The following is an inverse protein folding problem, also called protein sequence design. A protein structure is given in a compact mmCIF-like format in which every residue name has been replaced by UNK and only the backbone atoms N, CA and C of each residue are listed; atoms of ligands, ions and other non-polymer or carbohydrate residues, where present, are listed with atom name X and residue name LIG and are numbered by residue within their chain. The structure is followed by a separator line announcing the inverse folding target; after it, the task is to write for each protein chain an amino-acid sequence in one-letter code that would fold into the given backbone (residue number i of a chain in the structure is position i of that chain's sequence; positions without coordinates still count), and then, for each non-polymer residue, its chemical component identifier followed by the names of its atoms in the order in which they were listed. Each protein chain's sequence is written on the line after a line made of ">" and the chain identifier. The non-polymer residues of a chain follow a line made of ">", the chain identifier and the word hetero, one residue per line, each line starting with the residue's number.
data_IF_871359704317
#
_entry.id   IF_871359704317
#
_cell.length_a   1.000
_cell.length_b   1.000
_cell.length_c   1.000
_cell.angle_alpha   90.00
_cell.angle_beta   90.00
_cell.angle_gamma   90.00
#
_symmetry.space_group_name_H-M   'P 1'
#
loop_
_entity.id
_entity.type
_entity.pdbx_description
1 polymer ?
#
# COMPACT_ATOMS: atom_id res chain seq x y z
N UNK A 1 39.16 51.96 18.11
CA UNK A 1 38.60 52.10 19.54
C UNK A 1 37.51 50.37 19.47
N UNK A 2 37.72 49.87 20.96
CA UNK A 2 37.73 48.47 21.32
C UNK A 2 35.63 48.53 20.91
N UNK A 3 35.20 47.65 20.69
CA UNK A 3 34.04 47.49 20.08
C UNK A 3 33.24 46.24 21.42
N UNK A 4 32.92 46.66 22.42
CA UNK A 4 32.22 45.87 23.32
C UNK A 4 31.97 44.61 23.19
N UNK A 5 32.50 43.33 23.13
CA UNK A 5 32.18 41.92 22.67
C UNK A 5 30.98 42.03 24.03
N UNK A 6 29.64 42.05 23.74
CA UNK A 6 28.04 41.21 23.95
C UNK A 6 28.30 39.99 24.30
N UNK A 7 28.47 39.45 25.42
CA UNK A 7 28.61 37.45 25.96
C UNK A 7 26.99 37.59 26.25
N UNK A 8 26.68 36.63 25.74
CA UNK A 8 25.10 35.60 26.28
C UNK A 8 25.20 35.57 27.68
N UNK A 9 24.14 35.93 27.95
CA UNK A 9 23.63 35.45 29.75
C UNK A 9 23.67 33.76 29.88
N UNK A 10 23.73 33.40 31.13
CA UNK A 10 23.57 32.03 31.60
C UNK A 10 21.88 31.84 31.10
N UNK A 11 21.00 33.11 31.52
CA UNK A 11 19.64 32.98 31.69
C UNK A 11 19.13 32.71 30.17
N UNK A 12 19.57 33.65 28.99
CA UNK A 12 19.66 33.32 27.90
C UNK A 12 19.46 31.86 27.22
N UNK A 13 20.80 31.60 28.01
CA UNK A 13 21.21 29.55 27.22
C UNK A 13 20.24 29.11 27.73
N UNK A 14 19.99 29.48 28.99
CA UNK A 14 18.79 28.32 29.54
C UNK A 14 17.85 28.27 29.04
N UNK A 15 17.14 29.34 28.55
CA UNK A 15 15.83 29.67 27.99
C UNK A 15 15.74 29.09 26.43
N UNK A 16 16.44 28.95 25.85
CA UNK A 16 17.34 28.90 24.41
C UNK A 16 17.36 26.91 24.58
N UNK A 17 17.93 26.77 25.50
CA UNK A 17 17.87 24.75 25.74
C UNK A 17 16.37 24.28 26.13
N UNK A 18 15.62 25.31 27.11
CA UNK A 18 14.40 24.67 27.34
C UNK A 18 13.25 24.52 26.33
N UNK A 19 13.03 25.83 25.24
CA UNK A 19 12.64 25.79 24.24
C UNK A 19 12.95 24.84 23.05
N UNK A 20 14.01 24.58 22.82
CA UNK A 20 14.50 23.33 22.51
C UNK A 20 13.97 22.02 22.46
N UNK A 21 14.27 21.83 23.70
CA UNK A 21 13.69 20.70 24.41
C UNK A 21 12.36 20.60 24.53
N UNK A 22 11.65 21.29 24.30
CA UNK A 22 9.80 21.11 24.38
C UNK A 22 9.50 20.86 23.14
N UNK A 23 10.22 21.71 21.89
CA UNK A 23 10.05 21.36 20.58
C UNK A 23 10.19 20.17 19.82
N UNK A 24 11.81 19.55 20.22
CA UNK A 24 12.30 18.08 20.21
C UNK A 24 10.91 16.99 20.74
N UNK A 25 10.40 17.30 21.63
CA UNK A 25 9.67 16.67 22.52
C UNK A 25 8.49 16.81 21.88
N UNK A 26 7.61 17.56 21.38
CA UNK A 26 6.58 17.64 20.56
C UNK A 26 6.48 17.10 19.05
N UNK A 27 7.57 17.38 18.38
CA UNK A 27 7.78 16.74 17.31
C UNK A 27 7.84 15.29 16.80
N UNK A 28 7.85 14.27 17.36
CA UNK A 28 8.01 13.15 17.18
C UNK A 28 6.96 12.15 16.98
N UNK A 29 5.69 13.02 17.71
CA UNK A 29 4.66 12.01 17.35
C UNK A 29 3.87 12.20 16.34
N UNK A 30 4.03 13.43 15.67
CA UNK A 30 3.12 13.36 13.80
C UNK A 30 3.64 12.57 12.89
N UNK A 31 5.20 11.82 13.49
CA UNK A 31 5.65 11.44 11.99
C UNK A 31 5.09 9.70 11.38
N UNK A 32 4.71 9.47 12.87
CA UNK A 32 4.52 7.71 12.50
C UNK A 32 3.33 7.14 11.67
N UNK A 33 2.04 8.39 12.38
CA UNK A 33 0.48 8.09 11.26
C UNK A 33 1.13 8.70 10.12
N UNK A 34 1.27 9.75 9.63
CA UNK A 34 1.93 10.44 8.53
C UNK A 34 2.77 9.69 7.05
N UNK A 35 3.47 8.29 7.95
CA UNK A 35 3.94 7.34 7.19
C UNK A 35 3.31 6.13 7.22
N UNK A 36 2.16 5.70 8.10
CA UNK A 36 0.98 4.60 8.05
C UNK A 36 0.21 5.07 6.89
N UNK A 37 -0.33 6.23 7.22
CA UNK A 37 -1.42 6.96 6.16
C UNK A 37 -0.61 7.30 4.50
N UNK A 38 0.93 7.35 4.57
CA UNK A 38 1.39 7.34 3.14
C UNK A 38 1.40 6.27 2.34
N UNK A 39 2.08 5.12 3.48
CA UNK A 39 1.65 3.63 2.90
C UNK A 39 0.58 2.81 2.97
N UNK A 40 -0.42 3.41 3.02
CA UNK A 40 -1.92 2.96 3.15
C UNK A 40 -2.64 3.63 1.86
N UNK A 41 -2.43 4.90 1.39
CA UNK A 41 -2.47 5.83 -0.01
C UNK A 41 -1.54 4.84 -0.81
N UNK A 42 -0.11 4.61 -1.06
CA UNK A 42 0.11 3.26 -1.71
C UNK A 42 -0.37 2.32 -1.66
N UNK A 43 -1.04 1.40 -0.78
CA UNK A 43 -2.40 0.50 -1.29
C UNK A 43 -3.27 0.16 -1.63
N UNK A 44 -4.18 1.53 -2.02
CA UNK A 44 -5.05 1.71 -2.49
C UNK A 44 -4.53 1.85 -3.82
N UNK A 45 -3.76 2.63 -4.09
CA UNK A 45 -3.17 3.35 -5.81
C UNK A 45 -3.13 2.21 -6.32
N UNK A 46 -1.95 0.93 -5.94
CA UNK A 46 -1.41 -0.45 -5.88
C UNK A 46 -2.77 -1.08 -6.20
N UNK A 47 -3.68 -0.97 -5.35
CA UNK A 47 -5.17 -1.96 -5.26
C UNK A 47 -5.70 -1.08 -7.01
N UNK A 48 -6.38 -0.16 -7.23
CA UNK A 48 -6.32 0.40 -8.27
C UNK A 48 -5.75 0.19 -9.84
N UNK A 49 -4.11 -0.12 -9.51
CA UNK A 49 -3.61 -0.63 -10.71
C UNK A 49 -3.35 -1.85 -11.12
N UNK A 50 -3.55 -2.79 -9.98
CA UNK A 50 -4.45 -4.25 -10.49
C UNK A 50 -5.53 -3.93 -11.08
N UNK A 51 -6.50 -3.09 -10.29
CA UNK A 51 -7.50 -3.55 -11.07
C UNK A 51 -7.70 -3.34 -12.38
N UNK A 52 -7.43 -1.59 -12.47
CA UNK A 52 -6.75 -1.55 -14.39
C UNK A 52 -6.26 -2.57 -15.08
N UNK A 53 -5.22 -3.27 -14.66
CA UNK A 53 -4.45 -4.51 -15.60
C UNK A 53 -5.64 -5.56 -15.21
N UNK A 54 -6.04 -5.89 -14.15
CA UNK A 54 -7.05 -7.20 -14.86
C UNK A 54 -8.50 -6.55 -15.45
N UNK A 55 -9.18 -5.77 -15.38
CA UNK A 55 -10.00 -5.27 -16.81
C UNK A 55 -9.31 -5.08 -18.25
N UNK A 56 -8.13 -4.55 -18.15
CA UNK A 56 -7.41 -4.97 -19.34
C UNK A 56 -7.38 -6.52 -19.95
N UNK A 57 -6.70 -7.24 -19.21
CA UNK A 57 -6.82 -8.29 -19.19
C UNK A 57 -8.34 -9.26 -19.60
N UNK A 58 -9.55 -9.08 -18.84
CA UNK A 58 -11.09 -9.10 -19.54
C UNK A 58 -10.90 -8.55 -20.76
N UNK A 59 -10.79 -7.28 -20.98
CA UNK A 59 -11.24 -6.78 -22.32
C UNK A 59 -10.97 -8.01 -23.51
N UNK A 60 -9.23 -8.08 -23.46
CA UNK A 60 -8.24 -9.33 -24.24
C UNK A 60 -9.09 -11.02 -24.40
N UNK A 61 -9.39 -11.23 -22.99
CA UNK A 61 -9.21 -12.67 -22.49
C UNK A 61 -10.69 -13.16 -22.36
N UNK A 62 -11.85 -12.17 -22.37
CA UNK A 62 -13.38 -12.38 -22.43
C UNK A 62 -13.53 -12.74 -20.95
N UNK A 63 -12.76 -13.46 -19.88
CA UNK A 63 -12.79 -13.58 -18.66
C UNK A 63 -11.94 -12.85 -17.54
N UNK A 64 -11.94 -12.75 -16.28
CA UNK A 64 -10.84 -12.12 -15.05
C UNK A 64 -9.88 -13.42 -15.44
N UNK A 65 -8.66 -13.56 -14.59
CA UNK A 65 -7.94 -14.79 -14.20
C UNK A 65 -8.47 -15.52 -13.36
N UNK A 66 -8.76 -16.65 -13.19
CA UNK A 66 -9.37 -17.53 -12.60
C UNK A 66 -8.39 -17.81 -11.86
N UNK A 67 -7.96 -17.33 -10.59
CA UNK A 67 -7.26 -17.53 -9.60
C UNK A 67 -7.89 -17.04 -8.35
N UNK A 68 -6.77 -18.05 -7.15
CA UNK A 68 -7.02 -16.91 -6.11
C UNK A 68 -5.26 -16.87 -5.45
N UNK A 69 -4.67 -15.80 -5.27
CA UNK A 69 -3.31 -15.38 -4.95
C UNK A 69 -3.53 -14.68 -3.47
N UNK A 70 -2.43 -15.13 -2.96
CA UNK A 70 -2.19 -14.20 -1.40
C UNK A 70 -0.68 -14.60 -1.39
N UNK A 71 0.58 -15.02 -0.98
CA UNK A 71 1.81 -14.97 -0.91
C UNK A 71 2.23 -15.15 -2.14
N UNK A 72 1.52 -16.41 -3.19
CA UNK A 72 1.86 -16.87 -3.98
C UNK A 72 1.51 -16.10 -5.59
N UNK A 73 1.83 -14.76 -5.23
CA UNK A 73 1.65 -13.70 -6.32
C UNK A 73 2.38 -13.85 -7.46
N UNK A 74 2.06 -14.47 -8.97
CA UNK A 74 2.78 -14.45 -10.02
C UNK A 74 3.47 -13.16 -10.16
N UNK A 75 4.44 -13.33 -10.94
CA UNK A 75 5.39 -12.36 -10.80
C UNK A 75 5.04 -11.40 -12.56
N UNK A 76 4.12 -11.76 -12.93
CA UNK A 76 3.08 -11.28 -14.00
C UNK A 76 1.98 -11.88 -14.25
N UNK A 77 0.78 -11.26 -14.53
CA UNK A 77 -0.13 -11.45 -15.08
C UNK A 77 -0.48 -11.71 -16.71
N UNK A 78 -0.41 -12.59 -17.48
CA UNK A 78 -0.17 -12.80 -18.60
C UNK A 78 -1.73 -13.48 -19.04
N UNK A 79 -1.87 -13.29 -20.39
CA UNK A 79 -2.61 -14.52 -21.28
C UNK A 79 -2.82 -15.69 -20.95
N UNK A 80 -4.01 -16.56 -21.04
CA UNK A 80 -4.37 -17.81 -21.02
C UNK A 80 -3.81 -18.84 -22.61
N UNK A 81 -3.84 -18.09 -23.56
CA UNK A 81 -3.43 -18.02 -24.81
C UNK A 81 -4.93 -18.37 -25.64
N UNK A 82 -5.81 -17.79 -25.12
CA UNK A 82 -7.76 -17.89 -25.48
C UNK A 82 -8.57 -16.70 -24.98
N UNK A 83 -9.18 -16.02 -26.14
CA UNK A 83 -9.30 -16.21 -27.04
C UNK A 83 -7.86 -15.87 -28.07
N UNK A 84 -7.56 -15.21 -29.36
CA UNK A 84 -6.55 -15.29 -30.09
C UNK A 84 -5.87 -13.67 -29.48
N UNK A 85 -6.25 -12.81 -29.13
CA UNK A 85 -6.27 -11.42 -28.47
C UNK A 85 -5.42 -12.02 -27.14
N UNK A 86 -5.67 -13.13 -26.27
CA UNK A 86 -5.42 -13.33 -25.09
C UNK A 86 -4.06 -14.07 -24.68
N UNK A 87 -2.73 -13.71 -26.30
CA UNK A 87 -1.68 -14.66 -26.10
C UNK A 87 -0.92 -14.43 -24.92
N UNK A 88 -0.36 -15.75 -24.36
CA UNK A 88 0.93 -15.77 -23.16
C UNK A 88 1.53 -15.06 -23.39
N UNK A 89 2.30 -14.34 -24.57
CA UNK A 89 3.33 -13.16 -24.77
C UNK A 89 2.76 -11.88 -23.85
N UNK A 90 0.97 -11.92 -23.91
CA UNK A 90 0.54 -10.46 -23.81
C UNK A 90 0.96 -10.37 -21.92
N UNK A 91 1.14 -9.52 -21.63
CA UNK A 91 1.65 -9.06 -20.08
C UNK A 91 0.85 -8.02 -19.50
N UNK A 92 -0.32 -8.26 -18.69
CA UNK A 92 -1.33 -7.06 -18.63
C UNK A 92 -0.79 -6.35 -17.13
N UNK A 93 -0.58 -7.15 -16.08
CA UNK A 93 -0.34 -6.80 -15.24
C UNK A 93 1.01 -7.37 -14.14
N UNK A 94 1.98 -6.62 -13.68
CA UNK A 94 2.92 -7.09 -12.88
C UNK A 94 2.84 -6.33 -11.26
N UNK A 95 2.32 -7.71 -10.50
CA UNK A 95 1.85 -7.05 -9.27
C UNK A 95 2.65 -6.31 -8.24
N UNK A 96 2.25 -5.10 -8.07
CA UNK A 96 2.88 -4.59 -6.83
C UNK A 96 2.98 -5.00 -5.45
N UNK A 97 4.09 -4.94 -4.85
CA UNK A 97 4.90 -5.41 -3.67
C UNK A 97 4.62 -4.37 -2.53
N UNK A 98 3.85 -4.74 -1.40
CA UNK A 98 3.46 -4.31 -0.26
C UNK A 98 4.58 -3.49 0.33
N UNK A 99 4.40 -2.44 0.58
CA UNK A 99 5.25 -1.34 1.03
C UNK A 99 5.77 -1.92 2.20
N UNK A 100 5.07 -2.93 3.40
CA UNK A 100 5.39 -3.91 4.77
C UNK A 100 5.55 -5.38 4.01
N UNK A 101 5.96 -5.54 2.82
CA UNK A 101 6.47 -7.06 2.50
C UNK A 101 7.68 -7.49 3.39
N UNK A 102 7.70 -8.45 3.91
CA UNK A 102 7.05 -9.71 3.62
C UNK A 102 5.62 -9.79 4.62
N UNK A 103 5.17 -8.73 5.32
CA UNK A 103 4.78 -9.04 6.83
C UNK A 103 3.15 -8.68 6.32
N UNK A 104 3.19 -7.96 5.40
CA UNK A 104 1.93 -7.77 4.49
C UNK A 104 1.82 -8.09 3.26
N UNK A 105 0.64 -8.24 2.48
CA UNK A 105 1.11 -9.01 1.12
C UNK A 105 -0.88 -8.73 0.52
N UNK A 106 -0.45 -8.11 -0.70
CA UNK A 106 -2.02 -7.97 -1.06
C UNK A 106 -2.48 -9.58 -1.40
N UNK A 107 -4.14 -9.87 -1.74
CA UNK A 107 -4.64 -10.92 -2.21
C UNK A 107 -5.93 -10.66 -3.26
N UNK A 108 -5.98 -11.46 -4.49
CA UNK A 108 -6.63 -11.49 -4.93
C UNK A 108 -7.49 -12.80 -5.38
N UNK A 109 -8.39 -13.01 -5.66
CA UNK A 109 -9.37 -13.92 -6.08
C UNK A 109 -10.53 -13.73 -7.21
N UNK A 110 -10.89 -14.55 -8.06
CA UNK A 110 -11.43 -14.48 -8.89
C UNK A 110 -12.21 -15.91 -9.39
N UNK A 111 -13.28 -15.98 -9.86
CA UNK A 111 -14.33 -16.80 -10.26
C UNK A 111 -14.07 -17.04 -11.87
N UNK A 112 -13.40 -15.75 -12.45
CA UNK A 112 -13.61 -15.36 -13.82
C UNK A 112 -14.35 -14.94 -14.24
N UNK A 113 -15.80 -14.27 -13.47
CA UNK A 113 -16.70 -13.64 -14.07
C UNK A 113 -16.95 -12.37 -12.81
N UNK A 114 -16.31 -12.44 -11.49
CA UNK A 114 -16.38 -11.37 -10.83
C UNK A 114 -14.47 -11.34 -9.78
N UNK A 115 -14.22 -10.18 -9.26
CA UNK A 115 -13.23 -10.65 -8.81
C UNK A 115 -12.76 -9.92 -7.49
N UNK A 116 -12.61 -10.35 -6.59
CA UNK A 116 -12.09 -9.66 -5.17
C UNK A 116 -10.39 -8.95 -4.90
N UNK A 117 -10.16 -8.05 -4.67
CA UNK A 117 -8.94 -7.55 -4.58
C UNK A 117 -8.37 -7.08 -2.84
N UNK A 118 -8.10 -7.63 -2.18
CA UNK A 118 -7.66 -7.51 -0.86
C UNK A 118 -6.66 -6.94 -0.28
N UNK A 119 -6.54 -5.57 1.25
CA UNK A 119 -5.41 -5.44 1.31
C UNK A 119 -5.42 -5.06 3.02
N UNK A 120 -4.36 -5.14 3.57
CA UNK A 120 -4.57 -4.91 5.50
C UNK A 120 -4.00 -3.50 5.33
N UNK A 121 -4.81 -2.45 5.47
CA UNK A 121 -4.65 -1.07 5.72
C UNK A 121 -3.76 -0.98 7.67
N UNK A 122 -3.32 0.14 7.50
CA UNK A 122 -2.45 0.38 8.77
C UNK A 122 -3.26 1.48 9.97
N UNK A 123 -4.01 1.78 9.07
CA UNK A 123 -5.30 2.68 9.56
C UNK A 123 -6.14 2.24 9.34
N UNK A 124 -6.48 1.04 8.77
CA UNK A 124 -8.05 0.74 8.63
C UNK A 124 -8.99 -0.34 9.50
N UNK A 125 -9.96 -0.20 9.60
CA UNK A 125 -10.61 -0.77 10.91
C UNK A 125 -11.60 -2.30 10.30
N UNK A 126 -12.29 -2.75 10.83
CA UNK A 126 -12.83 -4.00 10.30
C UNK A 126 -12.03 -5.26 9.99
N UNK A 127 -13.27 -5.73 9.25
CA UNK A 127 -12.67 -7.57 8.55
C UNK A 127 -13.13 -7.56 7.71
N UNK A 128 -12.51 -7.72 6.25
CA UNK A 128 -12.98 -7.98 4.81
C UNK A 128 -12.55 -9.63 4.67
N UNK A 129 -13.02 -10.15 3.80
CA UNK A 129 -12.78 -11.67 3.02
C UNK A 129 -13.04 -10.89 1.98
N UNK A 130 -11.91 -11.99 1.25
CA UNK A 130 -11.30 -12.10 -0.19
C UNK A 130 -11.27 -13.26 -0.27
N UNK A 131 -11.53 -14.25 -1.16
CA UNK A 131 -11.57 -15.54 -1.51
C UNK A 131 -11.85 -16.70 -0.69
N UNK A 132 -12.72 -16.59 0.44
CA UNK A 132 -12.59 -16.94 1.81
C UNK A 132 -11.56 -16.99 2.70
N UNK A 133 -10.79 -15.62 2.57
CA UNK A 133 -9.56 -15.93 3.95
C UNK A 133 -9.92 -14.45 4.54
N UNK A 134 -9.64 -14.03 5.04
CA UNK A 134 -9.85 -12.69 5.75
C UNK A 134 -8.17 -11.99 6.11
N UNK A 135 -7.21 -13.08 5.37
CA UNK A 135 -5.82 -12.85 6.06
C UNK A 135 -4.81 -12.30 5.00
N UNK A 136 -4.08 -10.98 5.16
CA UNK A 136 -3.36 -10.60 3.82
C UNK A 136 -1.86 -9.82 4.79
N UNK A 137 -1.36 -11.05 5.36
CA UNK A 137 -0.27 -10.88 6.04
C UNK A 137 -0.90 -10.13 8.15
N UNK A 138 -1.69 -9.45 7.85
CA UNK A 138 -2.78 -8.94 8.63
C UNK A 138 -4.18 -9.07 8.59
N UNK A 139 -5.20 -8.65 9.27
CA UNK A 139 -6.32 -8.94 9.24
C UNK A 139 -6.50 -7.98 7.60
N UNK A 140 -7.34 -8.33 6.95
CA UNK A 140 -7.72 -7.43 5.34
C UNK A 140 -8.79 -6.83 5.81
N UNK A 141 -8.81 -5.73 5.65
CA UNK A 141 -9.49 -4.23 6.38
C UNK A 141 -10.13 -3.83 4.77
N UNK A 142 -9.38 -3.86 4.04
CA UNK A 142 -9.67 -2.95 2.33
C UNK A 142 -10.30 -3.94 1.30
N UNK A 143 -11.21 -4.14 0.57
CA UNK A 143 -11.43 -4.59 -0.57
C UNK A 143 -12.23 -3.72 -1.31
N UNK A 144 -11.71 -4.45 -2.73
CA UNK A 144 -12.25 -3.74 -3.71
C UNK A 144 -12.79 -4.91 -4.68
N UNK A 145 -13.73 -4.41 -4.86
CA UNK A 145 -14.63 -5.65 -5.93
C UNK A 145 -15.09 -5.14 -7.28
N UNK A 146 -14.94 -5.72 -8.44
CA UNK A 146 -15.68 -5.46 -9.75
C UNK A 146 -17.04 -5.48 -9.86
N UNK A 147 -18.25 -4.54 -9.66
CA UNK A 147 -19.81 -4.94 -10.38
C UNK A 147 -20.22 -6.24 -11.34
#
# INVERSE_FOLDING_TARGET
>A
MPTLRRGFTLIELLVVITIVGILIGLSVFGLAGSRESSRDARRKADLELVRSGIEIYRSDCLNYPIATYNTNWPSSIVGDGTPTGCAVANVYLTPPVDPASPGRYYVYSSDGTTYELCAALEQGTGSVTCGGSSNCGETCNHKVINP
#
